data_IF_741345314903
#
_entry.id   IF_741345314903
#
_cell.length_a   1.000
_cell.length_b   1.000
_cell.length_c   1.000
_cell.angle_alpha   90.00
_cell.angle_beta   90.00
_cell.angle_gamma   90.00
#
_symmetry.space_group_name_H-M   'P 1'
#
loop_
_entity.id
_entity.type
_entity.pdbx_description
1 polymer ?
#
# COMPACT_ATOMS: atom_id res chain seq x y z
N UNK A 1 20.61 -4.86 5.67
CA UNK A 1 20.05 -4.96 6.60
C UNK A 1 19.31 -3.20 6.46
N UNK A 2 18.47 -3.37 6.24
CA UNK A 2 17.51 -2.74 6.32
C UNK A 2 16.55 -2.66 7.37
N UNK A 3 16.96 -2.00 8.63
CA UNK A 3 16.48 -2.14 9.52
C UNK A 3 14.85 -0.91 9.45
N UNK A 4 14.02 -1.63 8.74
CA UNK A 4 12.62 -0.90 8.43
C UNK A 4 11.78 -0.07 10.54
N UNK A 5 12.95 0.76 10.98
CA UNK A 5 12.83 1.75 11.59
C UNK A 5 11.16 1.94 11.69
N UNK A 6 9.87 1.33 12.05
CA UNK A 6 8.38 2.24 11.71
C UNK A 6 9.09 3.98 12.23
N UNK A 7 8.23 4.29 10.92
CA UNK A 7 8.50 5.89 10.75
C UNK A 7 7.53 6.48 11.59
N UNK A 8 7.86 7.42 12.27
CA UNK A 8 6.92 7.56 13.47
C UNK A 8 6.56 8.81 13.01
N UNK A 9 6.94 9.85 11.81
CA UNK A 9 6.97 11.24 11.59
C UNK A 9 5.41 12.10 11.04
N UNK A 10 4.03 10.50 11.01
CA UNK A 10 3.05 11.12 10.92
C UNK A 10 1.96 10.28 11.53
N UNK A 11 2.57 10.06 12.81
CA UNK A 11 1.69 9.18 14.00
C UNK A 11 0.87 10.13 14.47
N UNK A 12 -0.45 10.17 14.57
CA UNK A 12 -1.60 10.90 15.03
C UNK A 12 -1.91 12.00 13.95
N UNK A 13 -1.41 12.09 13.34
CA UNK A 13 -2.02 13.17 12.18
C UNK A 13 -3.26 12.43 11.41
N UNK A 14 -3.88 13.41 10.93
CA UNK A 14 -4.87 13.05 10.63
C UNK A 14 -4.90 13.43 9.10
N UNK A 15 -5.50 12.27 8.87
CA UNK A 15 -6.17 11.60 6.72
C UNK A 15 -6.84 12.98 6.45
N UNK A 16 -6.96 13.48 5.64
CA UNK A 16 -8.12 14.56 4.97
C UNK A 16 -8.58 13.46 3.78
N UNK A 17 -10.01 12.90 3.94
CA UNK A 17 -10.76 11.87 3.25
C UNK A 17 -12.02 12.48 3.08
N UNK A 18 -12.96 12.38 2.25
CA UNK A 18 -13.89 13.22 2.04
C UNK A 18 -15.27 12.30 2.64
N UNK A 19 -15.13 11.01 2.95
CA UNK A 19 -15.85 10.36 4.28
C UNK A 19 -15.91 10.93 5.48
N UNK A 20 -14.76 10.52 5.99
CA UNK A 20 -14.88 11.40 7.20
C UNK A 20 -13.83 12.03 8.04
N UNK A 21 -13.68 13.03 9.33
CA UNK A 21 -12.77 14.11 9.15
C UNK A 21 -11.89 13.41 10.40
N UNK A 22 -11.93 12.26 10.95
CA UNK A 22 -11.30 11.85 12.13
C UNK A 22 -10.51 10.45 12.21
N UNK A 23 -10.00 10.15 11.07
CA UNK A 23 -9.30 9.02 9.91
C UNK A 23 -7.55 9.96 10.87
N UNK A 24 -6.94 8.78 11.66
CA UNK A 24 -5.62 9.23 12.25
C UNK A 24 -4.59 8.04 11.53
N UNK A 25 -3.27 8.26 11.41
CA UNK A 25 -2.17 7.40 11.28
C UNK A 25 -2.08 7.10 12.73
N UNK A 26 -1.99 5.62 12.92
CA UNK A 26 -1.73 4.75 13.93
C UNK A 26 -0.16 4.78 14.08
N UNK A 27 0.38 4.28 12.85
CA UNK A 27 1.82 4.04 11.98
C UNK A 27 1.54 3.87 10.92
N UNK A 28 3.26 4.75 10.16
CA UNK A 28 3.71 4.13 8.73
C UNK A 28 4.43 2.87 8.69
N UNK A 29 3.81 2.07 7.75
CA UNK A 29 4.49 0.56 7.58
C UNK A 29 5.60 0.99 6.37
N UNK A 30 5.58 1.47 5.16
CA UNK A 30 6.48 1.81 4.32
C UNK A 30 6.12 2.98 3.75
N UNK A 31 6.99 3.39 3.21
CA UNK A 31 6.99 4.86 2.41
C UNK A 31 7.53 4.51 0.84
N UNK A 32 6.59 4.96 -0.27
CA UNK A 32 7.20 5.01 -1.39
C UNK A 32 7.00 5.93 -2.57
N UNK A 33 8.47 6.09 -3.30
CA UNK A 33 8.30 7.50 -4.39
C UNK A 33 7.89 7.11 -5.11
N UNK A 34 6.97 7.59 -5.94
CA UNK A 34 6.38 6.95 -7.46
C UNK A 34 6.78 8.01 -8.04
N UNK A 35 7.13 8.03 -9.54
CA UNK A 35 7.62 9.47 -10.32
C UNK A 35 8.11 11.13 -9.33
N UNK A 36 6.75 11.62 -8.87
CA UNK A 36 7.56 12.47 -7.78
C UNK A 36 5.94 12.84 -6.89
N UNK A 37 5.90 11.63 -6.52
CA UNK A 37 4.65 11.69 -5.47
C UNK A 37 4.64 10.64 -4.20
N UNK A 38 4.98 11.27 -3.04
CA UNK A 38 5.15 9.96 -1.97
C UNK A 38 4.07 9.54 -1.49
N UNK A 39 4.46 8.01 -1.80
CA UNK A 39 2.96 7.45 -0.99
C UNK A 39 3.47 6.91 0.54
N UNK A 40 2.60 6.90 1.63
CA UNK A 40 2.97 6.04 2.53
C UNK A 40 1.67 4.83 3.08
N UNK A 41 1.80 3.67 3.40
CA UNK A 41 1.58 2.72 3.73
C UNK A 41 0.86 2.78 4.72
N UNK A 42 -0.09 3.04 5.65
CA UNK A 42 -0.28 3.37 6.95
C UNK A 42 -1.46 2.32 7.46
N UNK A 43 -1.27 1.80 9.04
CA UNK A 43 -2.52 1.64 9.32
C UNK A 43 -3.33 3.01 10.26
N UNK A 44 -4.63 3.17 10.19
CA UNK A 44 -5.33 4.02 10.43
C UNK A 44 -6.53 3.34 11.46
N UNK A 45 -7.14 4.47 12.78
CA UNK A 45 -7.90 5.03 13.76
C UNK A 45 -9.28 5.34 13.16
N UNK A 46 -10.59 4.44 13.21
CA UNK A 46 -11.88 5.22 12.95
C UNK A 46 -12.01 4.76 11.39
N UNK A 47 -11.75 3.97 10.80
CA UNK A 47 -12.42 3.12 9.99
C UNK A 47 -13.39 1.79 10.17
N UNK A 48 -14.40 1.53 9.85
CA UNK A 48 -14.98 0.08 10.45
C UNK A 48 -14.46 -0.83 9.98
N UNK A 49 -13.91 -1.83 11.21
CA UNK A 49 -13.79 -3.44 11.45
C UNK A 49 -12.86 -4.51 10.33
N UNK A 50 -12.91 -3.81 9.17
CA UNK A 50 -12.57 -4.27 7.54
C UNK A 50 -10.92 -4.10 6.92
N UNK A 51 -10.36 -3.09 7.70
CA UNK A 51 -9.38 -2.94 7.27
C UNK A 51 -8.99 -1.82 7.85
N UNK A 52 -7.43 -1.82 8.43
CA UNK A 52 -6.82 -0.42 8.71
C UNK A 52 -5.20 0.18 7.93
N UNK A 53 -5.83 -0.30 7.07
CA UNK A 53 -4.61 -0.26 5.87
C UNK A 53 -5.03 0.68 4.91
N UNK A 54 -4.34 1.93 4.72
CA UNK A 54 -4.29 3.05 3.46
C UNK A 54 -3.38 3.25 3.24
N UNK A 55 -3.63 3.62 1.83
CA UNK A 55 -2.48 4.63 1.41
C UNK A 55 -2.80 6.01 1.08
N UNK A 56 -1.84 6.75 2.11
CA UNK A 56 -2.03 8.14 1.97
C UNK A 56 -0.89 8.92 0.99
N UNK A 57 -1.37 10.01 0.07
CA UNK A 57 -0.46 10.75 -0.85
C UNK A 57 0.17 12.21 0.24
N UNK A 58 1.38 12.22 0.45
CA UNK A 58 2.05 13.27 1.36
C UNK A 58 2.29 14.46 0.13
N UNK A 59 1.34 15.74 0.11
CA UNK A 59 1.49 16.37 -0.94
C UNK A 59 1.86 18.04 0.14
N UNK A 60 2.20 19.24 -0.12
CA UNK A 60 2.38 20.48 0.36
C UNK A 60 1.29 20.94 1.12
N UNK A 61 -0.23 20.50 1.18
CA UNK A 61 -1.47 20.38 2.10
C UNK A 61 -1.38 19.73 2.86
N UNK A 62 -0.69 18.41 3.09
CA UNK A 62 -0.61 17.46 4.14
C UNK A 62 -0.92 16.18 3.63
N UNK A 63 -1.31 14.80 4.22
CA UNK A 63 -1.46 13.99 4.46
C UNK A 63 -2.95 13.43 3.96
N UNK A 64 -3.33 13.16 2.30
CA UNK A 64 -4.55 12.98 1.73
C UNK A 64 -5.00 11.67 1.03
N UNK A 65 -5.84 11.12 1.22
CA UNK A 65 -6.26 9.61 0.20
C UNK A 65 -5.90 10.03 -1.22
N UNK A 66 -5.63 9.21 -1.93
CA UNK A 66 -5.13 8.86 -2.99
C UNK A 66 -7.13 8.65 -3.36
N UNK A 67 -7.76 9.61 -4.28
CA UNK A 67 -9.10 9.69 -4.50
C UNK A 67 -9.61 8.52 -5.11
N UNK A 68 -8.48 7.60 -6.09
CA UNK A 68 -9.12 6.41 -6.69
C UNK A 68 -8.81 5.01 -6.03
N UNK A 69 -8.30 5.09 -4.58
CA UNK A 69 -7.58 3.42 -4.22
C UNK A 69 -8.75 2.83 -3.82
N UNK A 70 -10.01 2.95 -4.12
CA UNK A 70 -10.90 2.04 -3.86
C UNK A 70 -10.78 0.58 -4.41
N UNK A 71 -10.16 0.52 -5.97
CA UNK A 71 -10.15 -0.43 -6.75
C UNK A 71 -8.74 -0.77 -7.11
N UNK A 72 -8.55 -1.92 -7.80
CA UNK A 72 -7.65 -2.56 -8.04
C UNK A 72 -7.81 -1.42 -9.35
N UNK A 73 -6.34 -0.83 -10.17
CA UNK A 73 -6.63 0.26 -11.59
C UNK A 73 -6.73 -1.50 -12.40
N UNK A 74 -8.66 -0.89 -12.65
CA UNK A 74 -9.06 -1.35 -14.09
C UNK A 74 -8.51 -0.05 -15.13
N UNK A 75 -7.61 -0.72 -15.97
CA UNK A 75 -6.78 -0.19 -17.01
C UNK A 75 -8.14 -0.38 -18.21
N UNK A 76 -8.90 0.31 -18.25
CA UNK A 76 -9.71 -0.30 -19.36
C UNK A 76 -8.71 -0.54 -20.38
N UNK A 77 -9.05 -1.47 -21.30
CA UNK A 77 -8.75 -1.60 -22.80
C UNK A 77 -8.80 -0.94 -23.45
N UNK A 78 -7.34 -0.76 -25.25
CA UNK A 78 -6.94 -0.15 -25.48
C UNK A 78 -5.78 -0.15 -26.56
N UNK A 79 -4.97 -0.82 -25.68
CA UNK A 79 -3.32 -1.31 -26.36
C UNK A 79 -2.93 -1.90 -25.27
N UNK A 80 -3.16 -2.35 -24.08
CA UNK A 80 -2.75 -2.66 -23.15
C UNK A 80 -3.31 -4.13 -22.38
N UNK A 81 -3.88 -4.96 -22.85
CA UNK A 81 -4.58 -5.85 -21.97
C UNK A 81 -3.92 -6.82 -21.95
N UNK A 82 -2.53 -6.71 -21.46
CA UNK A 82 -2.03 -8.10 -21.23
C UNK A 82 -1.66 -7.86 -19.68
N UNK A 83 -1.27 -6.33 -19.25
CA UNK A 83 -0.57 -5.68 -18.34
C UNK A 83 -1.24 -5.45 -17.25
N UNK A 84 -2.70 -6.02 -17.24
CA UNK A 84 -3.93 -5.40 -15.97
C UNK A 84 -3.76 -5.73 -14.94
N UNK A 85 -2.77 -7.16 -14.91
CA UNK A 85 -2.15 -7.19 -13.16
C UNK A 85 -0.97 -7.92 -13.09
N UNK A 86 -0.01 -6.85 -13.99
CA UNK A 86 1.80 -6.97 -13.58
C UNK A 86 2.01 -6.14 -12.43
N UNK A 87 2.69 -6.71 -11.68
CA UNK A 87 3.47 -6.34 -11.00
C UNK A 87 4.91 -5.68 -11.06
N UNK A 88 4.69 -4.62 -10.77
CA UNK A 88 6.50 -3.81 -10.63
C UNK A 88 7.17 -3.93 -9.72
N UNK A 89 6.63 -3.83 -8.15
CA UNK A 89 7.37 -4.27 -7.09
C UNK A 89 6.30 -4.46 -6.13
N UNK A 90 7.06 -5.71 -5.14
CA UNK A 90 6.80 -5.80 -3.68
C UNK A 90 7.30 -5.38 -3.19
N UNK A 91 6.67 -3.70 -2.57
CA UNK A 91 7.40 -2.67 -1.57
C UNK A 91 7.23 -3.79 0.00
N UNK A 92 6.61 -4.49 0.58
CA UNK A 92 6.67 -4.76 1.56
C UNK A 92 5.19 -5.65 2.08
N UNK A 93 5.31 -6.24 3.32
CA UNK A 93 4.03 -7.27 3.87
C UNK A 93 3.67 -6.39 5.18
N UNK A 94 2.27 -6.71 5.20
CA UNK A 94 2.00 -6.51 6.63
C UNK A 94 0.93 -8.06 7.10
N UNK A 95 1.41 -8.22 8.28
CA UNK A 95 1.04 -9.29 9.24
C UNK A 95 0.00 -8.84 10.11
N UNK A 96 -1.50 -8.80 9.51
CA UNK A 96 -2.63 -8.23 10.85
C UNK A 96 -2.59 -8.94 11.95
N UNK A 97 -3.06 -8.73 12.98
CA UNK A 97 -3.36 -9.15 13.93
C UNK A 97 -4.52 -10.30 13.81
N UNK A 98 -5.35 -10.73 12.84
CA UNK A 98 -6.38 -11.60 12.70
C UNK A 98 -5.40 -12.54 11.97
N UNK A 99 -3.78 -12.31 11.66
CA UNK A 99 -3.12 -13.82 10.98
C UNK A 99 -3.34 -13.36 9.01
N UNK A 100 -3.77 -12.64 8.71
CA UNK A 100 -4.26 -12.19 7.29
C UNK A 100 -2.96 -11.68 6.98
N UNK A 101 -1.84 -11.87 5.81
CA UNK A 101 -1.01 -11.22 4.90
C UNK A 101 -1.65 -10.46 4.06
N UNK A 102 -0.72 -9.09 4.19
CA UNK A 102 -1.47 -7.80 3.17
C UNK A 102 0.18 -7.74 2.61
N UNK A 103 0.26 -7.62 1.04
CA UNK A 103 1.11 -7.38 0.23
C UNK A 103 0.79 -5.73 -0.04
N UNK A 104 2.06 -5.20 0.38
CA UNK A 104 2.11 -3.99 -0.23
C UNK A 104 2.96 -3.49 -1.91
N UNK A 105 1.86 -3.40 -2.84
CA UNK A 105 1.99 -4.20 -4.57
C UNK A 105 2.09 -2.48 -5.12
N UNK A 106 2.75 -2.24 -5.80
CA UNK A 106 2.83 -1.32 -6.80
C UNK A 106 2.97 -1.92 -8.41
N UNK A 107 1.53 -1.44 -8.93
CA UNK A 107 1.20 -1.85 -10.41
C UNK A 107 1.92 -1.24 -11.40
N UNK A 108 2.95 -2.09 -12.50
CA UNK A 108 3.06 -1.47 -13.72
C UNK A 108 1.86 -0.53 -14.46
N UNK A 109 3.13 0.93 -14.36
CA UNK A 109 1.60 2.37 -14.58
C UNK A 109 0.57 2.34 -13.97
N UNK A 110 1.03 2.03 -12.81
CA UNK A 110 -0.30 2.81 -11.81
C UNK A 110 0.44 3.27 -10.81
N UNK A 111 0.59 4.65 -10.62
CA UNK A 111 1.12 5.64 -9.59
C UNK A 111 1.04 5.02 -8.04
N UNK A 112 -0.05 4.96 -7.47
CA UNK A 112 -0.47 4.57 -6.44
C UNK A 112 -0.71 3.13 -6.02
N UNK A 113 0.78 2.41 -5.12
CA UNK A 113 0.49 1.01 -4.64
C UNK A 113 -0.79 0.52 -4.02
N UNK A 114 -0.85 -0.40 -3.64
CA UNK A 114 -2.57 -1.05 -3.44
C UNK A 114 -2.12 -2.08 -2.48
N UNK A 115 -2.94 -2.29 -1.39
CA UNK A 115 -3.09 -3.26 -0.47
C UNK A 115 -3.57 -4.46 -0.63
N UNK A 116 -3.02 -5.72 -1.20
CA UNK A 116 -3.70 -6.96 -1.52
C UNK A 116 -3.78 -8.01 -0.92
N UNK A 117 -4.65 -8.57 -0.30
CA UNK A 117 -4.57 -9.85 0.59
C UNK A 117 -3.58 -11.10 -0.62
N UNK A 118 -2.83 -11.56 0.37
CA UNK A 118 -1.89 -12.71 -0.23
C UNK A 118 -2.92 -13.74 -1.06
N UNK A 119 -4.41 -14.33 -0.61
CA UNK A 119 -5.21 -15.13 -1.56
C UNK A 119 -5.72 -14.72 -2.55
N UNK A 120 -5.32 -13.30 -2.94
CA UNK A 120 -5.86 -12.42 -3.82
C UNK A 120 -4.98 -12.14 -4.96
N UNK A 121 -3.42 -12.10 -4.93
CA UNK A 121 -2.52 -12.56 -5.38
C UNK A 121 -2.28 -13.53 -6.51
N UNK A 122 -2.44 -14.45 -5.94
CA UNK A 122 -2.63 -15.62 -7.11
C UNK A 122 -0.70 -16.38 -7.41
N UNK A 123 -0.10 -16.16 -6.75
CA UNK A 123 1.48 -17.11 -6.54
C UNK A 123 2.06 -16.54 -7.39
N UNK A 124 1.82 -14.88 -8.34
CA UNK A 124 3.02 -14.54 -8.87
C UNK A 124 4.36 -14.41 -8.61
N UNK A 125 5.13 -14.97 -9.57
CA UNK A 125 6.88 -15.00 -9.66
C UNK A 125 7.66 -13.66 -8.97
N UNK A 126 7.18 -12.63 -8.38
CA UNK A 126 7.09 -11.36 -7.74
C UNK A 126 7.29 -11.41 -6.42
N UNK A 127 5.67 -12.21 -6.39
CA UNK A 127 5.79 -12.38 -4.89
C UNK A 127 6.38 -13.82 -4.20
N UNK A 128 6.74 -15.01 -4.69
CA UNK A 128 7.56 -15.87 -4.76
C UNK A 128 9.05 -15.29 -4.45
N UNK A 129 9.86 -14.16 -5.37
CA UNK A 129 11.26 -14.05 -5.34
C UNK A 129 11.06 -12.86 -3.89
N UNK A 130 10.03 -12.28 -3.60
CA UNK A 130 10.06 -11.57 -2.20
C UNK A 130 10.29 -12.53 -1.50
N UNK A 131 9.43 -13.55 -1.24
CA UNK A 131 9.27 -14.72 -0.19
C UNK A 131 10.65 -15.15 0.29
N UNK A 132 11.64 -15.25 -1.05
CA UNK A 132 12.70 -16.04 -1.23
C UNK A 132 13.72 -14.87 -0.29
N UNK A 133 13.63 -13.91 -1.17
CA UNK A 133 14.78 -12.55 -0.46
C UNK A 133 14.38 -11.94 1.15
N UNK A 134 13.28 -12.22 1.54
CA UNK A 134 12.74 -12.40 3.15
C UNK A 134 13.75 -13.42 3.93
N UNK A 135 13.50 -15.09 3.29
CA UNK A 135 14.24 -16.15 4.22
C UNK A 135 15.84 -15.96 3.59
N UNK A 136 16.43 -15.22 2.87
CA UNK A 136 17.78 -15.30 2.67
C UNK A 136 18.42 -14.56 3.33
N UNK A 137 17.38 -13.32 4.06
CA UNK A 137 18.13 -12.50 4.81
C UNK A 137 17.84 -11.90 6.17
N UNK A 138 17.51 -13.65 6.55
CA UNK A 138 17.53 -14.18 7.80
C UNK A 138 18.76 -14.77 8.44
#
# INVERSE_FOLDING_TARGET
MMHLIPDRSHRGSLVHTAWSSNVSILQVLYSIKTSDLTFHGVTVEGFDDSGDLLWVLEDHLGLRIWQECRQRPFISDGDLGELENEIEEIVGHYEAPTGSIYYAVKWVGYECPTWELEDDLGGGRQITDYCMHLLESC
#
